data_IF_215405132189
#
_entry.id   IF_215405132189
#
_cell.length_a   1.000
_cell.length_b   1.000
_cell.length_c   1.000
_cell.angle_alpha   90.00
_cell.angle_beta   90.00
_cell.angle_gamma   90.00
#
_symmetry.space_group_name_H-M   'P 1'
#
loop_
_entity.id
_entity.type
_entity.pdbx_description
1 polymer ?
#
# COMPACT_ATOMS: atom_id res chain seq x y z
N UNK A 1 -2.86 -0.02 24.72
CA UNK A 1 -1.74 -0.78 23.66
C UNK A 1 -1.62 0.38 22.91
N UNK A 2 -0.41 0.60 22.64
CA UNK A 2 0.53 1.55 21.34
C UNK A 2 1.18 0.67 20.59
N UNK A 3 -0.45 0.61 19.24
CA UNK A 3 0.05 -0.62 18.01
C UNK A 3 1.01 0.52 17.35
N UNK A 4 2.10 0.31 16.78
CA UNK A 4 3.24 1.22 15.77
C UNK A 4 3.20 0.31 14.66
N UNK A 5 2.61 -1.56 14.37
CA UNK A 5 3.50 -1.98 13.61
C UNK A 5 1.62 -2.69 13.03
N UNK A 6 1.19 -2.37 12.14
CA UNK A 6 -0.45 -3.28 11.91
C UNK A 6 0.11 -4.11 10.22
N UNK A 7 0.06 -5.51 10.45
CA UNK A 7 0.04 -6.25 9.58
C UNK A 7 -1.39 -6.80 8.85
N UNK A 8 -2.09 -6.00 7.67
CA UNK A 8 -3.26 -7.02 7.15
C UNK A 8 -3.22 -7.74 6.34
N UNK A 9 -3.56 -9.15 6.90
CA UNK A 9 -3.39 -10.33 5.91
C UNK A 9 -4.61 -10.70 5.72
N UNK A 10 -4.62 -11.42 4.47
CA UNK A 10 -6.07 -12.08 3.82
C UNK A 10 -6.92 -11.74 2.77
N UNK A 11 -8.37 -11.67 2.17
CA UNK A 11 -8.77 -10.80 1.06
C UNK A 11 -9.64 -9.95 1.82
N UNK A 12 -8.76 -8.82 2.07
CA UNK A 12 -9.30 -6.99 2.71
C UNK A 12 -10.50 -7.26 1.07
N UNK A 13 -11.26 -7.36 1.77
CA UNK A 13 -12.59 -7.38 0.98
C UNK A 13 -13.14 -5.73 1.22
N UNK A 14 -12.97 -4.94 0.29
CA UNK A 14 -12.76 -3.11 0.38
C UNK A 14 -13.95 -2.83 0.90
N UNK A 15 -15.08 -3.68 1.41
CA UNK A 15 -16.32 -3.40 1.64
C UNK A 15 -16.76 -2.50 3.01
N UNK A 16 -15.77 -2.40 4.05
CA UNK A 16 -15.56 -1.81 4.90
C UNK A 16 -14.38 -0.84 5.35
N UNK A 17 -14.40 0.73 5.49
CA UNK A 17 -13.80 1.32 5.45
C UNK A 17 -12.44 1.31 6.63
N UNK A 18 -11.75 -0.01 6.50
CA UNK A 18 -10.96 -0.40 7.88
C UNK A 18 -9.37 0.64 7.61
N UNK A 19 -9.16 1.27 6.80
CA UNK A 19 -8.25 2.38 6.38
C UNK A 19 -8.63 3.81 7.47
N UNK A 20 -9.95 3.81 7.87
CA UNK A 20 -10.39 4.85 8.47
C UNK A 20 -10.18 4.51 10.04
N UNK A 21 -10.08 3.15 10.37
CA UNK A 21 -10.29 3.05 11.72
C UNK A 21 -8.57 2.45 11.76
N UNK A 22 -7.62 3.20 11.27
CA UNK A 22 -5.96 2.85 11.70
C UNK A 22 -5.86 3.72 12.94
N UNK A 23 -4.81 3.23 13.58
CA UNK A 23 -4.32 4.06 14.36
C UNK A 23 -3.57 5.28 14.02
N UNK A 24 -3.62 6.64 14.94
CA UNK A 24 -2.79 8.00 14.20
C UNK A 24 -1.55 7.67 14.12
N UNK A 25 -1.14 6.76 15.59
CA UNK A 25 0.86 6.47 15.95
C UNK A 25 1.04 5.49 14.85
N UNK A 26 -0.04 4.96 14.32
CA UNK A 26 0.66 3.74 13.44
C UNK A 26 1.94 4.10 12.74
N UNK A 27 3.03 3.12 12.57
CA UNK A 27 4.34 3.58 12.20
C UNK A 27 4.27 2.71 10.90
N UNK A 28 3.98 1.75 10.72
CA UNK A 28 3.95 0.61 9.80
C UNK A 28 2.63 -0.31 9.06
N UNK A 29 2.61 0.41 8.21
CA UNK A 29 1.02 -0.91 7.22
C UNK A 29 1.74 -1.71 6.43
N UNK A 30 1.86 -3.02 6.76
CA UNK A 30 1.72 -4.14 5.54
C UNK A 30 0.27 -4.66 5.08
N UNK A 31 -0.03 -4.59 4.16
CA UNK A 31 -1.12 -4.93 3.41
C UNK A 31 -0.76 -6.34 2.19
N UNK A 32 -1.44 -7.39 3.09
CA UNK A 32 -1.20 -8.57 1.60
C UNK A 32 -2.67 -8.57 1.23
N UNK A 33 -2.70 -9.06 0.08
CA UNK A 33 -3.89 -9.65 -1.06
C UNK A 33 -4.85 -8.36 -1.28
N UNK A 34 -4.66 -7.73 -2.20
CA UNK A 34 -5.43 -6.63 -2.89
C UNK A 34 -5.78 -6.63 -3.72
N UNK A 35 -7.28 -7.10 -4.24
CA UNK A 35 -7.67 -7.13 -5.46
C UNK A 35 -8.51 -5.64 -5.97
N UNK A 36 -7.71 -4.52 -7.10
CA UNK A 36 -8.33 -3.83 -7.20
C UNK A 36 -9.09 -3.41 -7.70
N UNK A 37 -10.23 -4.70 -7.99
CA UNK A 37 -12.35 -4.44 -8.46
C UNK A 37 -12.73 -3.95 -7.00
N UNK A 38 -12.18 -4.52 -6.35
CA UNK A 38 -12.93 -4.63 -4.76
C UNK A 38 -12.53 -2.83 -3.84
N UNK A 39 -11.26 -2.19 -4.64
CA UNK A 39 -11.29 -0.77 -4.30
C UNK A 39 -12.03 0.43 -4.93
N UNK A 40 -12.50 -0.17 -5.46
CA UNK A 40 -13.26 1.07 -6.50
C UNK A 40 -14.53 1.21 -5.03
N UNK A 41 -14.93 0.28 -4.66
CA UNK A 41 -16.21 0.24 -3.97
C UNK A 41 -15.89 0.99 -2.67
N UNK A 42 -15.18 1.87 -1.85
CA UNK A 42 -15.11 2.40 -0.96
C UNK A 42 -15.18 3.52 -0.68
N UNK A 43 -16.41 4.43 0.22
CA UNK A 43 -16.22 5.38 0.58
C UNK A 43 -15.19 6.30 1.12
N UNK A 44 -14.95 7.55 0.79
CA UNK A 44 -13.67 7.95 0.95
C UNK A 44 -13.51 8.87 2.07
N UNK A 45 -13.03 8.17 3.37
CA UNK A 45 -12.25 8.75 4.46
C UNK A 45 -11.86 10.28 4.17
N UNK A 46 -12.44 11.45 4.80
CA UNK A 46 -11.27 12.54 4.34
C UNK A 46 -10.03 12.47 5.14
N UNK A 47 -10.02 11.75 6.29
CA UNK A 47 -8.83 11.58 6.84
C UNK A 47 -8.01 10.89 6.47
N UNK A 48 -6.74 11.02 5.80
CA UNK A 48 -5.67 10.32 5.92
C UNK A 48 -4.57 10.21 6.98
N UNK A 49 -3.88 9.07 7.24
CA UNK A 49 -2.88 8.62 8.36
C UNK A 49 -2.00 9.19 7.66
N UNK A 50 -1.20 9.55 8.88
CA UNK A 50 0.52 9.48 8.58
C UNK A 50 1.22 8.47 8.73
N UNK A 51 2.41 7.91 8.17
CA UNK A 51 2.90 6.20 8.40
C UNK A 51 4.09 6.93 8.18
N UNK A 52 5.41 5.85 8.49
CA UNK A 52 6.87 6.07 8.36
C UNK A 52 6.79 4.84 7.23
N UNK A 53 6.23 4.10 7.20
CA UNK A 53 5.81 2.86 6.33
C UNK A 53 5.61 2.37 5.62
N UNK A 54 5.16 1.77 4.58
CA UNK A 54 4.13 0.77 4.02
C UNK A 54 4.61 -0.25 2.97
N UNK A 55 4.12 -1.33 3.03
CA UNK A 55 4.70 -2.24 2.56
C UNK A 55 3.37 -2.95 1.69
N UNK A 56 3.43 -3.29 0.44
CA UNK A 56 2.78 -3.76 -0.52
C UNK A 56 2.93 -5.28 -0.90
N UNK A 57 2.14 -6.03 0.48
CA UNK A 57 2.58 -8.07 -0.05
C UNK A 57 1.86 -8.38 -0.98
N UNK A 58 2.54 -8.31 -2.51
CA UNK A 58 2.39 -9.25 -3.22
C UNK A 58 2.57 -10.51 -3.93
N UNK A 59 2.09 -11.06 -4.30
CA UNK A 59 1.81 -12.95 -4.70
C UNK A 59 3.19 -13.16 -5.46
N UNK A 60 3.66 -14.12 -5.68
CA UNK A 60 4.43 -14.41 -7.16
C UNK A 60 3.98 -14.59 -8.21
N UNK A 61 2.77 -15.49 -8.25
CA UNK A 61 1.98 -15.54 -9.42
C UNK A 61 1.35 -14.37 -9.95
N UNK A 62 1.50 -13.24 -9.31
CA UNK A 62 1.15 -11.95 -9.76
C UNK A 62 2.27 -10.43 -9.95
N UNK A 63 3.54 -11.28 -9.91
CA UNK A 63 4.45 -10.20 -10.04
C UNK A 63 4.80 -9.38 -11.03
N UNK A 64 4.49 -10.10 -12.01
CA UNK A 64 4.34 -9.43 -13.54
C UNK A 64 3.00 -8.34 -13.45
N UNK A 65 2.07 -8.37 -12.75
CA UNK A 65 1.37 -7.30 -12.74
C UNK A 65 2.11 -6.34 -11.89
N UNK A 66 2.43 -6.12 -11.05
CA UNK A 66 2.90 -5.16 -10.15
C UNK A 66 4.37 -4.65 -10.61
N UNK A 67 5.08 -5.13 -11.45
CA UNK A 67 5.84 -5.45 -12.13
C UNK A 67 6.56 -5.12 -13.52
N UNK A 68 6.39 -4.04 -14.45
CA UNK A 68 6.77 -4.02 -15.21
C UNK A 68 8.41 -4.20 -15.52
N UNK A 69 8.91 -4.89 -16.40
CA UNK A 69 10.08 -4.68 -17.13
C UNK A 69 10.83 -3.85 -17.64
N UNK A 70 10.34 -2.93 -17.94
CA UNK A 70 10.92 -1.65 -18.32
C UNK A 70 11.32 -0.56 -17.09
N UNK A 71 12.07 -0.39 -16.88
CA UNK A 71 12.01 0.32 -15.41
C UNK A 71 12.22 1.92 -15.58
N UNK A 72 12.01 2.31 -16.42
CA UNK A 72 11.89 3.56 -16.92
C UNK A 72 9.95 3.96 -16.45
N UNK A 73 9.22 2.63 -16.48
CA UNK A 73 7.75 2.54 -16.75
C UNK A 73 7.33 3.25 -14.94
N UNK A 74 6.10 3.35 -14.69
CA UNK A 74 6.19 3.87 -13.15
C UNK A 74 5.12 2.15 -13.01
N UNK A 75 5.40 1.69 -11.89
CA UNK A 75 4.85 0.52 -11.14
C UNK A 75 3.76 0.83 -10.65
N UNK A 76 2.45 -0.09 -11.35
CA UNK A 76 1.26 0.21 -11.05
C UNK A 76 0.41 1.47 -10.14
N UNK A 77 0.74 2.26 -10.91
CA UNK A 77 0.68 3.77 -10.04
C UNK A 77 -1.03 3.82 -9.59
N UNK A 78 -1.75 2.98 -10.21
CA UNK A 78 -3.20 3.32 -9.88
C UNK A 78 -3.68 2.78 -8.52
N UNK A 79 -2.93 1.80 -8.19
CA UNK A 79 -2.97 1.20 -6.84
C UNK A 79 -2.26 2.08 -5.55
N UNK A 80 -0.92 2.46 -6.16
CA UNK A 80 -0.60 3.54 -4.76
C UNK A 80 -1.01 4.78 -4.74
N UNK A 81 -1.89 5.04 -5.99
CA UNK A 81 -2.87 6.48 -6.49
C UNK A 81 -3.96 5.85 -5.15
N UNK A 82 -4.92 4.61 -5.34
CA UNK A 82 -5.50 4.01 -4.20
C UNK A 82 -4.93 4.28 -3.20
N UNK A 83 -4.24 3.89 -2.89
CA UNK A 83 -3.89 4.11 -1.33
C UNK A 83 -3.20 5.80 -0.61
N UNK A 84 -3.40 6.50 -1.25
CA UNK A 84 -2.74 7.91 -1.24
C UNK A 84 -4.54 8.72 -0.83
N UNK A 85 -5.03 8.02 -1.24
CA UNK A 85 -6.92 8.41 -0.76
C UNK A 85 -6.42 8.39 0.80
N UNK A 86 -6.15 7.64 1.54
CA UNK A 86 -5.89 7.00 2.99
C UNK A 86 -4.89 7.10 3.67
N UNK A 87 -3.17 7.40 3.23
CA UNK A 87 -2.51 7.40 3.26
C UNK A 87 -1.78 8.70 3.22
N UNK A 88 -0.82 9.44 4.09
CA UNK A 88 -0.23 10.95 4.08
C UNK A 88 1.17 10.11 2.39
N UNK A 89 1.27 9.83 1.65
CA UNK A 89 2.57 10.00 0.61
C UNK A 89 3.76 10.88 0.94
N UNK A 90 3.26 11.67 0.92
CA UNK A 90 4.12 13.07 1.07
C UNK A 90 5.26 12.98 2.41
N UNK A 91 4.62 12.13 3.86
CA UNK A 91 5.63 12.44 4.65
C UNK A 91 6.33 10.69 5.03
N UNK A 92 5.60 9.78 3.60
CA UNK A 92 6.01 8.37 3.86
C UNK A 92 7.05 8.55 3.89
N UNK A 93 8.33 7.70 4.55
CA UNK A 93 9.65 7.63 4.04
C UNK A 93 9.86 6.48 3.08
N UNK A 94 8.96 5.06 3.58
CA UNK A 94 9.05 3.64 3.05
C UNK A 94 7.58 3.09 1.69
N UNK A 95 8.43 3.31 0.41
CA UNK A 95 6.87 2.30 -0.30
C UNK A 95 7.88 1.15 -0.56
N UNK A 96 7.27 0.14 -0.27
CA UNK A 96 7.87 -1.26 -0.34
C UNK A 96 6.87 -1.98 -1.38
N UNK A 97 7.16 -2.86 -2.18
CA UNK A 97 6.36 -4.10 -2.73
C UNK A 97 7.27 -5.28 -2.10
N UNK A 98 6.81 -5.80 -1.51
CA UNK A 98 6.84 -7.05 -1.29
C UNK A 98 6.61 -8.55 -1.60
N UNK A 99 7.55 -9.28 -2.70
CA UNK A 99 7.47 -10.53 -3.34
C UNK A 99 8.18 -11.47 -2.44
N UNK A 100 7.11 -12.65 -2.30
CA UNK A 100 7.69 -13.45 -1.42
C UNK A 100 9.02 -13.40 -0.16
N UNK A 101 8.77 -12.12 0.38
CA UNK A 101 9.54 -11.93 1.37
C UNK A 101 10.95 -11.06 1.02
N UNK A 102 10.78 -10.76 -0.71
CA UNK A 102 11.90 -10.18 -1.15
C UNK A 102 11.25 -8.67 -1.35
N UNK A 103 11.89 -7.49 -0.35
CA UNK A 103 11.25 -6.09 -0.34
C UNK A 103 11.72 -5.26 -1.20
N UNK A 104 11.16 -4.58 -1.74
CA UNK A 104 11.79 -3.88 -3.38
C UNK A 104 11.19 -2.47 -3.01
N UNK A 105 12.14 -1.82 -2.45
CA UNK A 105 11.76 0.07 -2.36
C UNK A 105 11.61 1.01 -3.29
N UNK A 106 10.55 1.44 -3.62
CA UNK A 106 9.87 2.52 -4.68
C UNK A 106 9.87 3.58 -3.90
N UNK A 107 10.18 5.27 -4.50
CA UNK A 107 10.33 6.18 -4.84
C UNK A 107 8.68 6.76 -4.76
N UNK A 108 8.68 6.93 -3.52
CA UNK A 108 7.51 7.49 -2.89
C UNK A 108 6.55 8.56 -4.06
N UNK A 109 7.65 9.00 -4.86
CA UNK A 109 6.35 10.00 -5.76
C UNK A 109 5.97 9.60 -6.89
N UNK A 110 7.35 8.95 -7.54
CA UNK A 110 7.17 8.38 -9.11
C UNK A 110 7.08 6.54 -9.14
N UNK A 111 6.77 6.46 -8.04
CA UNK A 111 6.54 4.77 -8.05
C UNK A 111 7.85 3.83 -8.46
N UNK A 112 8.89 4.27 -9.12
CA UNK A 112 10.16 3.48 -9.85
C UNK A 112 11.22 3.01 -8.40
N UNK A 113 11.47 1.83 -8.83
CA UNK A 113 12.17 1.11 -8.30
C UNK A 113 13.76 2.00 -7.96
N UNK A 114 13.85 2.28 -6.64
CA UNK A 114 14.79 3.06 -5.97
C UNK A 114 16.20 2.71 -6.24
#
# INVERSE_FOLDING_TARGET
>A
VNLKSLRLNGKLFCTNNVFAFLPENLQTLKVAWFHLKDAQKVEISTKRITLQRFVLCVRVDNRHVFFDRDPFKRQHHFLFDYFRRFINFEDLKELIIEVDGEEIDLDTETYRIK
#
